data_IF_011307575372
#
_entry.id   IF_011307575372
#
_cell.length_a   1.000
_cell.length_b   1.000
_cell.length_c   1.000
_cell.angle_alpha   90.00
_cell.angle_beta   90.00
_cell.angle_gamma   90.00
#
_symmetry.space_group_name_H-M   'P 1'
#
loop_
_entity.id
_entity.type
_entity.pdbx_description
1 polymer ?
#
# COMPACT_ATOMS: atom_id res chain seq x y z
N UNK A 1 14.08 -22.27 15.07
CA UNK A 1 14.09 -21.58 14.63
C UNK A 1 13.13 -20.79 14.74
N UNK A 2 12.87 -19.44 14.79
CA UNK A 2 11.41 -18.58 14.44
C UNK A 2 11.02 -18.72 13.28
N UNK A 3 9.53 -18.99 13.56
CA UNK A 3 8.61 -19.04 12.52
C UNK A 3 7.69 -17.79 12.39
N UNK A 4 8.14 -16.82 12.78
CA UNK A 4 7.08 -15.45 12.11
C UNK A 4 7.09 -15.10 11.34
N UNK A 5 5.79 -15.06 11.24
CA UNK A 5 5.25 -13.98 9.71
C UNK A 5 5.48 -12.38 9.64
N UNK A 6 6.07 -12.01 8.75
CA UNK A 6 6.00 -10.30 8.18
C UNK A 6 4.80 -10.03 8.20
N UNK A 7 4.28 -9.39 8.56
CA UNK A 7 3.12 -8.05 7.65
C UNK A 7 3.55 -6.77 7.52
N UNK A 8 3.61 -5.90 5.98
CA UNK A 8 3.34 -4.60 6.43
C UNK A 8 1.78 -4.11 5.88
N UNK A 9 2.25 -2.72 6.89
CA UNK A 9 0.93 -1.83 6.56
C UNK A 9 1.04 -0.79 6.20
N UNK A 10 0.90 -0.21 5.59
CA UNK A 10 0.69 1.44 4.76
C UNK A 10 -1.10 2.20 4.59
N UNK A 11 -0.94 3.20 4.82
CA UNK A 11 -2.06 3.91 5.16
C UNK A 11 -1.66 5.47 4.21
N UNK A 12 -2.27 5.64 3.13
CA UNK A 12 -2.57 6.76 2.24
C UNK A 12 -3.04 7.79 2.69
N UNK A 13 -2.59 8.99 2.52
CA UNK A 13 -2.95 10.45 3.19
C UNK A 13 -3.38 11.41 1.71
N UNK A 14 -4.25 11.83 1.70
CA UNK A 14 -4.44 12.38 0.03
C UNK A 14 -3.63 13.97 0.32
N UNK A 15 -2.62 14.29 -0.61
CA UNK A 15 -1.88 15.34 -0.96
C UNK A 15 -0.87 15.34 -0.11
N UNK A 16 -0.65 13.89 0.56
CA UNK A 16 0.57 13.75 1.16
C UNK A 16 1.40 12.50 0.70
N UNK A 17 0.78 11.49 0.59
CA UNK A 17 1.65 10.39 -0.03
C UNK A 17 0.95 9.89 -1.35
N UNK A 18 -0.19 10.35 -1.70
CA UNK A 18 -1.12 9.80 -2.59
C UNK A 18 -0.25 9.81 -4.46
N UNK A 19 0.76 10.04 -4.43
CA UNK A 19 1.55 10.12 -5.61
C UNK A 19 1.94 8.94 -6.21
N UNK A 20 2.23 8.82 -7.46
CA UNK A 20 2.51 8.00 -8.29
C UNK A 20 4.10 7.28 -7.55
N UNK A 21 5.08 8.07 -8.04
CA UNK A 21 6.50 8.13 -7.20
C UNK A 21 6.34 7.22 -5.74
N UNK A 22 5.52 7.58 -4.74
CA UNK A 22 5.48 6.91 -4.03
C UNK A 22 5.13 5.75 -3.75
N UNK A 23 4.13 5.12 -4.63
CA UNK A 23 3.38 3.68 -4.89
C UNK A 23 5.03 2.85 -5.51
N UNK A 24 5.35 3.75 -6.48
CA UNK A 24 6.71 2.82 -7.05
C UNK A 24 7.97 2.59 -6.21
N UNK A 25 7.83 3.77 -5.48
CA UNK A 25 9.30 3.50 -4.11
C UNK A 25 8.52 2.20 -3.02
N UNK A 26 7.43 2.40 -2.57
CA UNK A 26 6.43 1.17 -1.94
C UNK A 26 6.68 -0.10 -2.44
N UNK A 27 6.12 -0.09 -3.99
CA UNK A 27 6.73 -1.16 -4.59
C UNK A 27 8.12 -2.18 -4.61
N UNK A 28 8.62 -1.09 -5.07
CA UNK A 28 10.39 -1.50 -4.44
C UNK A 28 10.87 -2.09 -3.55
N UNK A 29 10.41 -1.48 -2.18
CA UNK A 29 10.53 -1.84 -1.14
C UNK A 29 9.84 -3.28 -0.38
N UNK A 30 8.98 -3.41 -1.16
CA UNK A 30 7.52 -4.33 -0.57
C UNK A 30 8.55 -5.65 -1.54
N UNK A 31 9.36 -5.42 -2.49
CA UNK A 31 9.57 -6.59 -3.07
C UNK A 31 11.62 -6.93 -2.44
N UNK A 32 12.09 -6.23 -1.91
CA UNK A 32 13.18 -5.90 -1.52
C UNK A 32 13.05 -6.48 -0.03
N UNK A 33 11.46 -6.42 0.72
CA UNK A 33 11.15 -7.38 2.03
C UNK A 33 10.58 -8.31 1.84
N UNK A 34 9.95 -8.54 0.87
CA UNK A 34 9.23 -10.11 0.57
C UNK A 34 8.02 -10.47 2.04
N UNK A 35 7.21 -9.60 2.51
CA UNK A 35 6.82 -10.20 3.29
C UNK A 35 5.70 -10.84 3.43
N UNK A 36 5.04 -11.93 4.22
CA UNK A 36 4.11 -12.78 4.03
C UNK A 36 2.25 -11.90 3.31
N UNK A 37 2.45 -10.88 3.92
CA UNK A 37 1.05 -10.05 3.24
C UNK A 37 1.45 -8.86 3.42
N UNK A 38 1.04 -7.79 2.89
CA UNK A 38 0.73 -6.45 2.60
C UNK A 38 -0.25 -6.01 2.95
N UNK A 39 -1.09 -4.61 3.97
CA UNK A 39 -1.91 -4.52 3.82
C UNK A 39 -2.38 -2.87 3.22
N UNK A 40 -3.27 -2.40 2.46
CA UNK A 40 -3.22 -0.85 2.37
C UNK A 40 -4.35 0.13 2.78
N UNK A 41 -4.72 1.07 3.33
CA UNK A 41 -5.88 1.76 3.45
C UNK A 41 -5.20 3.09 3.33
N UNK A 42 -7.00 3.87 2.80
CA UNK A 42 -7.13 5.53 3.06
C UNK A 42 -6.96 5.96 4.30
N UNK A 43 -6.81 7.11 4.89
CA UNK A 43 -7.14 7.69 5.92
C UNK A 43 -7.90 8.74 5.40
N UNK A 44 -9.03 8.66 6.38
CA UNK A 44 -10.17 9.73 6.59
C UNK A 44 -10.32 10.10 7.40
N UNK A 45 -9.98 10.46 8.58
CA UNK A 45 -9.69 11.09 10.00
C UNK A 45 -9.11 12.53 9.75
N UNK A 46 -9.08 13.44 11.27
CA UNK A 46 -8.34 14.48 11.24
C UNK A 46 -8.57 15.62 9.69
N UNK A 47 -9.74 15.62 9.48
CA UNK A 47 -9.74 16.70 8.08
C UNK A 47 -9.45 15.90 6.67
N UNK A 48 -8.65 14.73 6.96
CA UNK A 48 -7.92 14.29 5.80
C UNK A 48 -9.49 13.63 4.70
N UNK A 49 -9.48 14.02 3.04
CA UNK A 49 -10.16 13.67 2.63
C UNK A 49 -10.12 12.00 1.88
N UNK A 50 -10.65 11.32 1.54
CA UNK A 50 -10.19 9.73 0.87
C UNK A 50 -9.39 9.95 0.03
N UNK A 51 -8.37 9.55 -0.92
CA UNK A 51 -7.67 9.57 -2.05
C UNK A 51 -8.57 9.15 -2.91
N UNK A 52 -8.25 9.64 -4.28
CA UNK A 52 -8.88 9.54 -4.96
C UNK A 52 -9.34 8.07 -5.82
N UNK A 53 -10.56 8.16 -6.59
CA UNK A 53 -10.58 6.70 -7.32
C UNK A 53 -9.59 6.30 -8.15
N UNK A 54 -9.25 7.68 -8.82
CA UNK A 54 -7.60 7.16 -10.08
C UNK A 54 -6.55 6.95 -9.08
N UNK A 55 -6.35 7.26 -8.00
CA UNK A 55 -5.42 6.69 -6.69
C UNK A 55 -5.47 5.21 -6.94
N UNK A 56 -6.72 5.22 -6.11
CA UNK A 56 -7.11 3.52 -5.55
C UNK A 56 -6.54 2.84 -7.48
N UNK A 57 -7.52 2.74 -8.17
CA UNK A 57 -6.66 1.93 -9.71
C UNK A 57 -5.17 2.09 -9.86
N UNK A 58 -4.78 3.21 -10.00
CA UNK A 58 -3.26 3.59 -9.73
C UNK A 58 -2.45 2.64 -9.18
N UNK A 59 -2.93 2.34 -7.83
CA UNK A 59 -1.76 1.82 -6.75
C UNK A 59 -2.55 0.26 -6.47
N UNK A 60 -3.85 -0.41 -7.27
CA UNK A 60 -4.32 -1.61 -7.62
C UNK A 60 -3.80 -2.07 -8.59
N UNK A 61 -3.07 -1.48 -9.95
CA UNK A 61 -2.48 -1.73 -10.56
C UNK A 61 -0.90 -1.92 -11.10
N UNK A 62 -0.69 -0.92 -10.00
CA UNK A 62 1.17 -0.95 -9.89
C UNK A 62 1.30 -2.88 -8.94
N UNK A 63 0.48 -2.77 -7.73
CA UNK A 63 0.75 -3.91 -6.97
C UNK A 63 0.58 -5.10 -7.64
N UNK A 64 -0.46 -5.49 -8.64
CA UNK A 64 -1.31 -6.46 -8.81
C UNK A 64 -0.28 -7.70 -9.14
N UNK A 65 0.83 -7.60 -9.07
CA UNK A 65 1.67 -8.85 -9.86
C UNK A 65 2.49 -8.87 -8.55
N UNK A 66 2.31 -8.65 -7.50
CA UNK A 66 2.97 -8.87 -6.28
C UNK A 66 3.20 -10.51 -6.01
N UNK A 67 4.07 -10.88 -5.27
CA UNK A 67 4.31 -12.49 -5.52
C UNK A 67 3.73 -13.13 -3.70
N UNK A 68 3.44 -11.80 -3.14
CA UNK A 68 2.07 -12.30 -1.72
C UNK A 68 0.93 -11.58 -1.66
N UNK A 69 -0.25 -12.06 -0.69
CA UNK A 69 -1.09 -11.28 -0.57
C UNK A 69 -1.38 -9.70 -0.24
N UNK A 70 -2.01 -9.05 -1.13
CA UNK A 70 -1.94 -7.50 -1.25
C UNK A 70 -3.72 -7.41 -0.46
N UNK A 71 -3.97 -6.70 0.52
CA UNK A 71 -5.20 -6.91 1.23
C UNK A 71 -5.23 -4.87 1.19
N UNK A 72 -6.47 -4.94 0.64
CA UNK A 72 -7.29 -3.40 0.37
C UNK A 72 -7.96 -3.04 1.25
N UNK A 73 -8.35 -1.89 1.85
CA UNK A 73 -9.38 -1.32 3.06
C UNK A 73 -9.44 -0.04 2.38
N UNK A 74 -10.73 0.23 1.69
CA UNK A 74 -10.59 1.48 1.33
C UNK A 74 -11.88 2.42 1.55
#
# INVERSE_FOLDING_TARGET
>A
EFKGKLGIYTMFLSGINDQLENVENLKIFLLKVMPDHYSVSNYTLNGFKPVSGEFKKLLKENLRYLPFKVIYSF
#
